data_IF_486611874534
#
_entry.id   IF_486611874534
#
_cell.length_a   1.000
_cell.length_b   1.000
_cell.length_c   1.000
_cell.angle_alpha   90.00
_cell.angle_beta   90.00
_cell.angle_gamma   90.00
#
_symmetry.space_group_name_H-M   'P 1'
#
loop_
_entity.id
_entity.type
_entity.pdbx_description
1 polymer ?
#
# COMPACT_ATOMS: atom_id res chain seq x y z
N UNK A 1 7.27 30.34 18.59
CA UNK A 1 6.60 30.32 20.46
C UNK A 1 7.85 30.20 21.45
N UNK A 2 8.02 30.71 22.46
CA UNK A 2 9.25 30.71 23.24
C UNK A 2 8.98 30.04 24.37
N UNK A 3 7.96 29.29 24.79
CA UNK A 3 7.60 28.46 25.58
C UNK A 3 7.67 26.98 25.25
N UNK A 4 7.36 26.94 23.29
CA UNK A 4 7.83 25.39 22.59
C UNK A 4 9.36 25.19 22.78
N UNK A 5 10.45 26.82 22.74
CA UNK A 5 11.73 26.41 22.73
C UNK A 5 11.76 26.31 24.15
N UNK A 6 11.42 26.53 25.01
CA UNK A 6 11.82 26.09 26.44
C UNK A 6 11.63 24.84 26.83
N UNK A 7 10.48 24.31 26.15
CA UNK A 7 9.92 22.92 26.53
C UNK A 7 10.65 21.57 25.72
N UNK A 8 11.77 22.29 24.70
CA UNK A 8 12.54 21.55 23.99
C UNK A 8 13.95 21.77 24.63
N UNK A 9 14.20 22.69 24.80
CA UNK A 9 15.47 22.75 25.82
C UNK A 9 15.51 21.69 27.12
N UNK A 10 14.58 21.99 27.40
CA UNK A 10 14.83 21.05 28.91
C UNK A 10 14.90 19.13 28.14
N UNK A 11 13.89 19.19 27.49
CA UNK A 11 13.86 17.72 26.94
C UNK A 11 15.18 17.04 26.84
N UNK A 12 15.80 18.09 25.90
CA UNK A 12 17.22 17.48 25.74
C UNK A 12 18.14 17.38 26.88
N UNK A 13 18.02 18.57 27.61
CA UNK A 13 18.84 18.11 29.00
C UNK A 13 18.86 17.48 29.74
N UNK A 14 17.03 16.89 29.61
CA UNK A 14 16.94 15.48 30.47
C UNK A 14 17.44 14.14 29.61
N UNK A 15 17.28 14.13 28.85
CA UNK A 15 18.02 12.85 27.67
C UNK A 15 19.19 13.13 28.12
N UNK A 16 20.25 14.16 27.69
CA UNK A 16 21.50 14.11 27.75
C UNK A 16 22.61 14.18 29.62
N UNK A 17 21.38 14.05 30.35
CA UNK A 17 21.52 13.90 32.18
C UNK A 17 21.34 12.44 31.99
N UNK A 18 20.49 11.48 31.51
CA UNK A 18 20.08 10.02 31.08
C UNK A 18 21.37 9.28 30.50
N UNK A 19 22.03 10.04 29.48
CA UNK A 19 22.77 9.03 28.81
C UNK A 19 24.25 9.67 29.47
N UNK A 20 24.46 7.99 30.45
CA UNK A 20 26.47 7.90 31.08
C UNK A 20 27.12 7.22 30.30
N UNK A 21 27.86 8.42 29.79
CA UNK A 21 29.06 7.56 29.39
C UNK A 21 29.77 7.67 29.67
N UNK A 22 30.51 6.31 30.37
CA UNK A 22 31.66 6.15 31.31
C UNK A 22 32.85 5.71 30.12
N UNK A 23 34.03 7.05 30.58
CA UNK A 23 35.57 7.03 30.13
C UNK A 23 35.18 6.66 28.30
N UNK A 24 36.18 6.08 27.30
CA UNK A 24 35.59 6.14 26.28
C UNK A 24 34.87 5.15 25.55
N UNK A 25 34.29 4.52 26.24
CA UNK A 25 33.36 2.95 25.84
C UNK A 25 32.04 3.53 25.74
N UNK A 26 30.95 3.33 24.88
CA UNK A 26 29.44 3.23 24.76
C UNK A 26 28.71 2.03 25.96
N UNK A 27 28.39 2.56 26.98
CA UNK A 27 27.43 1.02 27.36
C UNK A 27 26.52 0.07 26.01
N UNK A 28 26.75 -0.80 26.65
CA UNK A 28 25.85 -1.90 25.34
C UNK A 28 24.56 -1.60 25.31
N UNK A 29 24.12 -1.90 24.28
CA UNK A 29 22.86 -1.31 23.94
C UNK A 29 22.36 0.34 24.06
N UNK A 30 23.34 1.09 24.65
CA UNK A 30 22.95 2.70 24.48
C UNK A 30 22.22 3.14 23.28
N UNK A 31 22.62 2.77 22.27
CA UNK A 31 22.35 3.27 20.97
C UNK A 31 21.41 2.72 20.56
N UNK A 32 20.84 1.56 21.32
CA UNK A 32 19.94 0.94 20.48
C UNK A 32 18.55 1.49 21.66
N UNK A 33 18.73 2.20 22.61
CA UNK A 33 17.78 2.68 23.71
C UNK A 33 17.58 4.21 23.15
N UNK A 34 18.67 4.97 22.43
CA UNK A 34 18.39 6.08 21.74
C UNK A 34 17.72 6.30 20.39
N UNK A 35 17.68 5.01 19.56
CA UNK A 35 16.97 4.52 18.46
C UNK A 35 15.72 4.25 18.47
N UNK A 36 15.18 3.51 20.11
CA UNK A 36 14.00 2.80 19.65
C UNK A 36 12.95 4.13 20.41
N UNK A 37 11.77 3.55 19.34
CA UNK A 37 9.89 4.19 19.70
C UNK A 37 10.25 4.09 21.18
N UNK A 38 9.58 5.12 21.40
CA UNK A 38 8.97 4.67 22.98
C UNK A 38 7.90 4.43 22.99
N UNK A 39 7.60 3.92 24.22
CA UNK A 39 6.18 3.19 24.75
C UNK A 39 5.35 4.53 24.95
N UNK A 40 3.81 4.40 25.10
CA UNK A 40 3.14 5.37 24.32
C UNK A 40 3.69 6.56 25.93
N UNK A 41 3.36 7.72 25.60
CA UNK A 41 3.10 8.78 26.84
C UNK A 41 4.84 8.55 27.36
N UNK A 42 6.01 7.85 26.75
CA UNK A 42 7.03 8.42 27.36
C UNK A 42 8.15 9.00 26.21
N UNK A 43 8.96 10.21 26.76
CA UNK A 43 9.62 10.75 26.39
C UNK A 43 10.95 10.14 25.84
N UNK A 44 11.74 10.71 24.92
CA UNK A 44 13.06 9.58 24.23
C UNK A 44 13.72 10.48 23.32
N UNK A 45 15.13 10.26 22.87
CA UNK A 45 15.63 11.13 22.08
C UNK A 45 14.95 10.81 20.61
N UNK A 46 14.32 9.76 20.18
CA UNK A 46 13.69 9.64 18.97
C UNK A 46 12.71 10.52 19.35
N UNK A 47 11.65 10.56 20.13
CA UNK A 47 10.88 11.12 20.06
C UNK A 47 11.09 13.25 20.27
N UNK A 48 11.81 13.65 21.05
CA UNK A 48 12.53 14.66 20.57
C UNK A 48 13.07 15.23 19.52
N UNK A 49 13.83 14.49 18.37
CA UNK A 49 14.06 14.42 17.29
C UNK A 49 12.92 14.42 16.39
N UNK A 50 12.06 13.50 16.35
CA UNK A 50 10.99 14.16 15.57
C UNK A 50 10.18 14.92 15.80
N UNK A 51 10.20 15.99 17.13
CA UNK A 51 9.41 16.95 17.73
C UNK A 51 10.44 18.11 17.07
N UNK A 52 11.55 18.17 17.17
CA UNK A 52 12.72 19.15 16.39
C UNK A 52 12.53 19.12 14.40
N UNK A 53 12.17 17.93 14.28
CA UNK A 53 11.81 17.56 13.10
C UNK A 53 10.63 18.51 12.50
N UNK A 54 9.75 18.18 12.98
CA UNK A 54 8.24 19.13 13.21
C UNK A 54 8.49 20.63 13.29
N UNK A 55 9.02 21.06 14.17
CA UNK A 55 9.10 22.22 14.35
C UNK A 55 10.25 23.20 13.43
N UNK A 56 11.31 22.39 12.90
CA UNK A 56 12.18 22.71 11.94
C UNK A 56 10.83 22.57 10.32
N UNK A 57 10.03 21.69 10.25
CA UNK A 57 9.48 21.96 9.31
C UNK A 57 8.55 22.89 9.28
N UNK A 58 7.53 23.31 10.32
CA UNK A 58 6.79 24.42 10.63
C UNK A 58 7.21 25.51 10.51
N UNK A 59 8.73 25.50 10.97
CA UNK A 59 9.52 27.33 10.76
C UNK A 59 9.86 27.05 9.21
N UNK A 60 10.34 26.13 8.56
CA UNK A 60 10.51 26.45 6.84
C UNK A 60 9.04 26.43 6.60
N UNK A 61 8.02 26.51 6.94
CA UNK A 61 6.55 26.43 6.02
C UNK A 61 6.43 28.39 6.35
N UNK A 62 7.09 28.79 7.69
CA UNK A 62 6.83 30.17 7.59
C UNK A 62 7.96 30.81 6.68
N UNK A 63 8.98 30.28 6.56
CA UNK A 63 9.70 31.05 4.80
C UNK A 63 9.62 30.41 3.50
N UNK A 64 8.26 30.01 3.37
CA UNK A 64 8.09 29.50 2.31
C UNK A 64 8.05 30.48 1.18
N UNK A 65 8.55 30.66 0.35
CA UNK A 65 8.37 32.03 -0.54
C UNK A 65 7.05 32.38 -1.37
N UNK A 66 6.82 30.72 -1.34
CA UNK A 66 5.67 30.17 -2.76
C UNK A 66 5.50 29.04 -2.67
N UNK A 67 3.74 29.13 -2.62
CA UNK A 67 2.92 28.26 -2.76
C UNK A 67 2.80 27.26 -3.93
N UNK A 68 3.42 25.52 -4.35
CA UNK A 68 3.16 25.39 -5.87
C UNK A 68 2.07 24.02 -5.50
N UNK A 69 0.68 24.51 -5.81
CA UNK A 69 0.01 23.43 -5.85
C UNK A 69 0.09 22.68 -3.97
N UNK A 70 0.46 23.31 -3.20
CA UNK A 70 0.38 22.47 -1.57
C UNK A 70 2.11 22.11 -1.44
N UNK A 71 3.04 22.19 -2.68
CA UNK A 71 4.19 22.53 -1.78
C UNK A 71 4.66 24.00 -1.57
N UNK A 72 5.72 23.59 -0.83
CA UNK A 72 6.25 24.60 0.02
C UNK A 72 7.64 24.66 -0.93
N UNK A 73 7.65 25.71 -1.67
CA UNK A 73 8.93 26.49 -2.62
C UNK A 73 9.96 27.33 -2.44
N UNK A 74 11.13 26.81 -2.16
CA UNK A 74 11.81 28.07 -2.50
C UNK A 74 13.21 28.35 -3.36
N UNK A 75 13.28 29.74 -3.74
CA UNK A 75 14.58 29.99 -4.23
C UNK A 75 14.26 29.13 -5.69
N UNK A 76 13.20 29.13 -6.16
CA UNK A 76 12.90 28.22 -7.59
C UNK A 76 12.81 29.36 -9.01
N UNK A 77 13.21 29.00 -9.96
CA UNK A 77 12.96 29.53 -10.98
C UNK A 77 11.79 29.04 -12.04
N UNK A 78 11.19 29.90 -12.80
CA UNK A 78 10.34 29.86 -13.71
C UNK A 78 9.51 28.44 -14.14
N UNK A 79 11.30 27.74 -14.57
CA UNK A 79 11.31 26.50 -15.03
C UNK A 79 11.18 25.01 -13.83
N UNK A 80 11.43 25.29 -12.99
CA UNK A 80 11.16 24.58 -11.37
C UNK A 80 9.91 24.44 -11.45
N UNK A 81 9.60 25.64 -10.99
CA UNK A 81 7.89 25.46 -11.22
C UNK A 81 6.80 24.21 -11.54
N UNK A 82 7.16 24.27 -12.87
CA UNK A 82 6.25 23.31 -13.56
C UNK A 82 6.64 22.10 -13.27
N UNK A 83 8.44 21.82 -12.96
CA UNK A 83 8.37 20.62 -12.94
C UNK A 83 7.77 19.61 -11.20
N UNK A 84 8.00 20.74 -10.03
CA UNK A 84 7.15 20.87 -9.08
C UNK A 84 5.87 20.92 -9.37
N UNK A 85 5.33 21.67 -9.89
CA UNK A 85 3.67 21.45 -10.55
C UNK A 85 3.46 20.02 -11.44
N UNK A 86 4.56 19.12 -11.48
CA UNK A 86 4.08 18.07 -13.01
C UNK A 86 4.21 17.11 -11.86
N UNK A 87 5.00 17.08 -9.92
CA UNK A 87 5.32 16.12 -9.58
C UNK A 87 3.78 16.13 -8.52
N UNK A 88 3.26 17.73 -7.73
CA UNK A 88 2.32 18.15 -7.40
C UNK A 88 0.83 17.56 -8.16
N UNK A 89 0.87 17.47 -9.25
CA UNK A 89 -0.62 17.30 -10.28
C UNK A 89 -0.84 15.47 -9.75
N UNK A 90 0.57 14.66 -10.03
CA UNK A 90 0.48 13.04 -9.71
C UNK A 90 -0.22 12.92 -8.10
N UNK A 91 0.87 13.57 -7.04
CA UNK A 91 0.55 13.33 -5.43
C UNK A 91 -1.35 13.83 -5.33
N UNK A 92 -1.33 15.07 -5.57
CA UNK A 92 -2.57 15.66 -5.47
C UNK A 92 -3.78 15.01 -5.81
N UNK A 93 -4.14 14.05 -7.59
CA UNK A 93 -4.73 13.43 -7.71
C UNK A 93 -5.27 12.11 -6.87
N UNK A 94 -3.74 11.15 -6.26
CA UNK A 94 -3.62 9.92 -5.21
C UNK A 94 -3.81 10.86 -3.81
N UNK A 95 -3.78 12.07 -3.21
CA UNK A 95 -3.69 12.41 -1.96
C UNK A 95 -4.81 11.86 -1.19
N UNK A 96 -6.03 12.34 -1.94
CA UNK A 96 -7.44 11.79 -1.03
C UNK A 96 -7.66 10.43 -0.40
N UNK A 97 -6.54 9.33 -1.17
CA UNK A 97 -6.76 8.21 -0.75
C UNK A 97 -5.88 7.96 0.33
N UNK A 98 -5.64 8.31 0.74
CA UNK A 98 -4.87 8.64 2.36
C UNK A 98 -5.43 8.93 3.19
N UNK A 99 -6.86 9.41 3.25
CA UNK A 99 -7.65 9.88 4.29
C UNK A 99 -7.12 10.86 5.29
N UNK A 100 -7.57 10.47 6.40
CA UNK A 100 -6.95 11.09 8.16
C UNK A 100 -5.34 10.53 8.23
N UNK A 101 -4.63 9.87 7.44
CA UNK A 101 -3.44 9.68 7.55
C UNK A 101 -2.50 11.23 7.58
N UNK A 102 -1.71 11.24 8.59
CA UNK A 102 -0.97 12.34 8.37
C UNK A 102 0.43 12.12 6.99
N UNK A 103 0.86 12.94 6.40
CA UNK A 103 2.17 12.98 5.59
C UNK A 103 1.61 13.40 4.17
N UNK A 104 2.74 12.77 3.39
CA UNK A 104 2.95 13.66 1.99
C UNK A 104 3.14 15.05 1.83
N UNK A 105 4.02 15.54 2.33
CA UNK A 105 4.41 17.14 2.98
C UNK A 105 5.24 17.41 1.98
N UNK A 106 4.90 17.83 0.71
CA UNK A 106 6.08 18.28 -0.16
C UNK A 106 7.07 19.70 0.10
N UNK A 107 8.09 19.46 0.09
CA UNK A 107 9.47 20.88 -0.04
C UNK A 107 9.76 20.66 -1.17
N UNK A 108 10.10 22.16 -1.77
CA UNK A 108 10.85 21.95 -2.94
C UNK A 108 11.82 22.89 -2.88
N UNK A 109 13.10 23.03 -3.86
CA UNK A 109 14.04 23.79 -3.64
C UNK A 109 15.52 23.99 -4.37
N UNK A 110 15.82 25.36 -4.96
CA UNK A 110 16.83 24.91 -6.01
C UNK A 110 18.20 24.23 -5.25
N UNK A 111 18.85 23.94 -5.48
CA UNK A 111 20.49 23.66 -4.54
C UNK A 111 21.39 23.65 -5.77
N UNK A 112 22.33 24.91 -5.72
CA UNK A 112 22.89 24.87 -7.48
C UNK A 112 22.35 24.87 -8.68
N UNK A 113 22.61 23.61 -9.44
CA UNK A 113 21.98 23.47 -10.25
C UNK A 113 21.17 22.47 -11.15
N UNK A 114 20.36 21.96 -9.42
CA UNK A 114 20.11 20.99 -9.22
C UNK A 114 18.24 21.36 -8.28
N UNK A 115 17.32 20.80 -9.10
CA UNK A 115 16.29 21.11 -8.71
C UNK A 115 15.69 19.97 -7.36
N UNK A 116 15.31 19.95 -6.39
CA UNK A 116 15.29 19.42 -4.86
C UNK A 116 13.70 19.11 -4.58
N UNK A 117 13.37 17.99 -4.57
CA UNK A 117 11.69 18.16 -4.29
C UNK A 117 12.07 16.92 -3.09
N UNK A 118 11.30 16.82 -1.57
CA UNK A 118 11.46 16.25 -0.74
C UNK A 118 9.58 16.05 -0.12
N UNK A 119 9.72 15.11 -0.42
CA UNK A 119 8.45 14.41 0.18
C UNK A 119 8.39 13.30 1.77
N UNK A 120 7.77 13.61 2.53
CA UNK A 120 7.11 12.77 3.57
C UNK A 120 6.31 11.69 4.04
N UNK A 121 6.76 10.59 3.61
CA UNK A 121 5.64 9.79 3.48
C UNK A 121 4.78 9.80 4.97
N UNK A 122 5.30 10.71 6.39
CA UNK A 122 4.54 10.35 7.72
C UNK A 122 5.08 9.69 8.98
N UNK A 123 4.12 9.18 9.74
CA UNK A 123 4.98 8.64 11.02
C UNK A 123 5.63 7.18 11.02
N UNK A 124 6.09 6.94 10.16
CA UNK A 124 7.12 5.86 9.98
C UNK A 124 8.37 6.28 9.91
N UNK A 125 9.44 5.39 10.57
CA UNK A 125 10.33 6.15 10.94
C UNK A 125 11.85 6.11 10.27
N UNK A 126 11.52 5.98 9.01
CA UNK A 126 12.70 6.06 7.80
C UNK A 126 12.61 6.07 6.27
N UNK A 127 11.38 6.83 6.24
CA UNK A 127 11.02 7.25 4.63
C UNK A 127 11.36 8.49 4.46
N UNK A 128 12.09 8.54 3.83
CA UNK A 128 12.66 9.77 3.11
C UNK A 128 12.45 9.58 1.42
N UNK A 129 11.76 10.61 0.90
CA UNK A 129 11.90 10.53 -0.87
C UNK A 129 12.36 11.96 -1.06
N UNK A 130 13.55 11.38 -1.76
CA UNK A 130 14.35 13.27 -2.61
C UNK A 130 14.57 12.50 -3.57
N UNK A 131 13.93 13.51 -4.52
CA UNK A 131 13.76 13.83 -6.34
C UNK A 131 14.87 15.29 -6.41
N UNK A 132 15.67 14.78 -7.19
CA UNK A 132 16.78 15.56 -7.35
C UNK A 132 16.34 15.45 -9.15
N UNK A 133 16.58 16.52 -9.96
CA UNK A 133 16.20 17.08 -11.21
C UNK A 133 17.84 17.89 -11.58
N UNK A 134 18.15 17.13 -12.88
CA UNK A 134 19.85 17.68 -13.15
C UNK A 134 19.50 17.91 -14.73
N UNK A 135 20.13 18.97 -14.90
CA UNK A 135 20.44 19.31 -16.85
C UNK A 135 18.78 20.12 -17.38
N UNK A 136 18.84 21.51 -17.49
CA UNK A 136 17.86 21.76 -18.03
C UNK A 136 16.76 21.86 -19.40
N UNK A 137 17.51 21.67 -19.93
CA UNK A 137 17.14 22.03 -21.65
C UNK A 137 17.00 20.27 -22.38
N UNK A 138 18.47 19.86 -22.90
CA UNK A 138 18.85 18.76 -23.95
C UNK A 138 18.57 17.59 -23.39
N UNK A 139 18.83 16.78 -22.17
CA UNK A 139 18.54 15.63 -21.88
C UNK A 139 18.30 15.84 -19.86
N UNK A 140 17.82 16.34 -19.17
CA UNK A 140 16.53 16.14 -18.19
C UNK A 140 17.61 14.90 -17.61
N UNK A 141 18.22 14.94 -16.21
CA UNK A 141 18.21 13.30 -15.11
C UNK A 141 17.50 13.55 -14.19
N UNK A 142 16.57 12.69 -13.90
CA UNK A 142 16.15 12.71 -12.39
C UNK A 142 16.31 11.49 -11.98
N UNK A 143 16.17 11.69 -10.47
CA UNK A 143 17.06 10.68 -9.23
C UNK A 143 15.91 10.69 -8.29
N UNK A 144 15.64 9.78 -8.06
CA UNK A 144 15.40 9.45 -6.84
C UNK A 144 15.75 8.34 -5.86
N UNK A 145 16.18 9.05 -4.93
CA UNK A 145 16.54 8.44 -3.72
C UNK A 145 15.25 7.87 -2.34
N UNK A 146 15.22 6.62 -1.77
CA UNK A 146 13.88 6.53 -1.46
C UNK A 146 14.84 5.33 -0.43
N UNK A 147 14.63 5.42 1.01
CA UNK A 147 14.88 4.76 1.99
C UNK A 147 13.33 3.60 2.66
N UNK A 148 13.56 2.61 2.71
CA UNK A 148 12.83 1.43 2.87
C UNK A 148 13.43 0.42 3.65
N UNK A 149 12.34 0.25 5.11
CA UNK A 149 12.78 -0.81 6.45
C UNK A 149 12.47 -2.21 5.68
N UNK A 150 11.17 -2.07 5.07
CA UNK A 150 10.41 -2.96 3.99
C UNK A 150 10.21 -3.71 2.83
N UNK A 151 11.39 -5.20 1.94
CA UNK A 151 11.76 -4.98 1.01
C UNK A 151 10.66 -5.12 -0.29
N UNK A 152 9.86 -5.82 0.57
CA UNK A 152 8.74 -5.78 -0.42
C UNK A 152 7.91 -4.68 -1.15
N UNK A 153 7.60 -3.61 0.07
CA UNK A 153 7.20 -1.86 -0.29
C UNK A 153 8.10 -1.63 -0.91
N UNK A 154 9.40 -1.73 -0.94
CA UNK A 154 10.43 -1.12 -2.22
C UNK A 154 10.49 -1.70 -3.54
N UNK A 155 9.41 -3.11 -3.67
CA UNK A 155 10.08 -4.08 -4.70
C UNK A 155 8.56 -3.34 -5.25
N UNK A 156 7.64 -3.02 -4.78
CA UNK A 156 6.15 -2.56 -5.13
C UNK A 156 6.34 -1.54 -5.55
N UNK A 157 7.08 -0.19 -4.66
CA UNK A 157 7.43 0.76 -5.47
C UNK A 157 8.26 1.17 -6.42
N UNK A 158 8.94 0.08 -6.45
CA UNK A 158 10.01 -0.13 -8.44
C UNK A 158 9.18 -0.32 -9.23
N UNK A 159 8.22 -1.55 -9.00
CA UNK A 159 7.44 -1.96 -9.90
C UNK A 159 6.28 -0.89 -10.26
N UNK A 160 5.98 0.27 -9.84
CA UNK A 160 5.13 1.26 -10.43
C UNK A 160 5.92 2.65 -11.03
N UNK A 161 7.32 2.49 -11.26
CA UNK A 161 8.13 3.64 -11.77
C UNK A 161 8.99 2.72 -12.72
N UNK A 162 8.44 1.97 -13.62
CA UNK A 162 9.28 0.82 -14.91
C UNK A 162 10.28 1.72 -15.48
N UNK A 163 10.01 3.22 -15.89
CA UNK A 163 10.94 3.96 -16.80
C UNK A 163 12.21 4.08 -15.69
N UNK A 164 12.38 4.23 -14.34
CA UNK A 164 12.84 4.55 -13.44
C UNK A 164 14.19 3.07 -13.55
N UNK A 165 15.33 3.28 -13.70
CA UNK A 165 16.31 2.11 -13.29
C UNK A 165 16.71 2.49 -12.40
N UNK A 166 16.75 1.15 -11.42
CA UNK A 166 16.78 1.16 -9.79
C UNK A 166 18.45 0.08 -9.52
N UNK A 167 18.86 1.10 -8.10
CA UNK A 167 20.13 0.09 -7.74
C UNK A 167 19.73 0.19 -6.57
N UNK A 168 20.15 -0.74 -5.79
CA UNK A 168 19.73 -1.13 -4.65
C UNK A 168 21.31 -0.83 -3.71
N UNK A 169 21.75 -0.32 -2.46
CA UNK A 169 22.14 -0.47 -1.65
C UNK A 169 21.70 -0.97 0.08
N UNK A 170 21.60 -2.17 0.86
CA UNK A 170 21.73 -2.00 2.06
C UNK A 170 22.36 -1.61 2.92
N UNK A 171 22.11 -1.22 4.17
CA UNK A 171 23.09 -0.53 5.17
C UNK A 171 22.77 -1.15 6.06
N UNK A 172 23.28 -1.49 6.89
CA UNK A 172 22.94 -2.08 8.00
C UNK A 172 23.55 -1.07 9.28
N UNK A 173 21.53 -1.03 10.26
CA UNK A 173 22.05 0.11 11.07
C UNK A 173 22.60 -0.61 12.58
N UNK A 174 23.63 -0.74 13.33
CA UNK A 174 25.00 -1.00 13.84
C UNK A 174 23.93 -1.23 15.08
N UNK A 175 22.73 -2.53 16.08
CA UNK A 175 22.06 -1.69 17.19
C UNK A 175 20.53 -2.13 16.84
N UNK A 176 20.15 -1.70 15.82
CA UNK A 176 18.27 -1.69 16.03
C UNK A 176 18.05 -3.10 15.91
N UNK A 177 17.16 -3.76 16.41
CA UNK A 177 16.34 -5.08 16.43
C UNK A 177 15.75 -5.35 15.09
N UNK A 178 15.69 -3.97 14.13
CA UNK A 178 15.36 -3.91 12.43
C UNK A 178 16.31 -3.31 11.78
N UNK A 179 17.01 -3.70 12.30
CA UNK A 179 18.65 -3.27 12.04
C UNK A 179 19.23 -3.11 10.43
N UNK A 180 17.99 -3.75 9.18
CA UNK A 180 18.69 -3.22 7.95
C UNK A 180 17.43 -2.09 7.27
N UNK A 181 17.86 -1.36 6.53
CA UNK A 181 17.09 -0.47 5.79
C UNK A 181 17.84 -0.70 4.61
N UNK A 182 17.21 -0.60 3.37
CA UNK A 182 17.27 -0.12 1.82
C UNK A 182 17.39 0.87 1.32
N UNK A 183 18.44 1.77 0.82
CA UNK A 183 18.61 2.65 -0.06
C UNK A 183 18.72 2.34 -1.05
N UNK A 184 17.40 3.02 -2.13
CA UNK A 184 17.10 2.51 -3.76
C UNK A 184 17.28 4.09 -4.69
N UNK A 185 18.27 4.55 -5.25
CA UNK A 185 18.41 4.74 -6.15
C UNK A 185 17.89 5.06 -7.57
N UNK A 186 16.95 5.51 -7.95
CA UNK A 186 16.14 5.44 -9.21
C UNK A 186 16.83 6.57 -10.07
N UNK A 187 17.30 6.38 -11.39
CA UNK A 187 17.81 7.14 -12.26
C UNK A 187 16.80 6.75 -13.62
N UNK A 188 16.44 8.19 -14.29
CA UNK A 188 15.76 8.14 -15.59
C UNK A 188 16.39 9.35 -16.15
N UNK A 189 17.07 9.02 -17.36
CA UNK A 189 17.59 9.91 -18.50
C UNK A 189 16.30 10.31 -19.40
N UNK A 190 15.64 11.47 -18.86
CA UNK A 190 14.23 11.54 -20.17
C UNK A 190 14.62 12.30 -21.44
N UNK A 191 14.20 12.29 -21.95
CA UNK A 191 13.76 12.38 -23.67
C UNK A 191 13.85 13.78 -24.12
N UNK A 192 12.76 14.67 -22.95
CA UNK A 192 12.72 16.04 -23.04
C UNK A 192 12.11 15.86 -22.12
N UNK A 193 11.43 17.49 -22.00
CA UNK A 193 10.74 18.13 -20.56
C UNK A 193 9.03 17.53 -20.21
N UNK A 194 8.30 17.12 -21.23
CA UNK A 194 7.31 16.22 -21.40
C UNK A 194 7.24 15.16 -20.68
N UNK A 195 8.58 13.96 -21.06
CA UNK A 195 8.86 13.09 -20.79
C UNK A 195 9.22 12.95 -18.89
N UNK A 196 9.90 13.81 -18.47
CA UNK A 196 10.28 14.02 -17.25
C UNK A 196 8.92 14.49 -16.30
N UNK A 197 8.05 14.81 -16.63
CA UNK A 197 6.93 15.28 -16.71
C UNK A 197 5.92 14.56 -16.15
N UNK A 198 5.67 13.81 -17.14
CA UNK A 198 4.98 12.51 -17.26
C UNK A 198 5.82 11.44 -15.96
N UNK A 199 6.94 11.22 -15.83
CA UNK A 199 7.72 10.73 -14.78
C UNK A 199 7.59 10.91 -13.26
N UNK A 200 7.63 12.44 -13.01
CA UNK A 200 7.08 13.13 -11.84
C UNK A 200 5.89 12.92 -11.30
N UNK A 201 5.08 12.77 -12.46
CA UNK A 201 3.59 12.97 -11.98
C UNK A 201 3.00 11.46 -11.58
N UNK A 202 3.78 10.87 -12.30
CA UNK A 202 3.53 9.03 -11.97
C UNK A 202 4.13 8.53 -10.75
N UNK A 203 5.39 9.75 -10.51
CA UNK A 203 5.74 8.88 -8.90
C UNK A 203 5.34 9.72 -8.39
N UNK A 204 4.73 11.28 -8.07
CA UNK A 204 3.75 11.28 -7.32
C UNK A 204 2.70 11.04 -6.96
N UNK A 205 1.96 10.51 -7.71
CA UNK A 205 0.73 9.81 -7.98
C UNK A 205 0.94 7.92 -6.92
N UNK A 206 2.09 7.53 -7.27
CA UNK A 206 2.35 6.18 -6.18
C UNK A 206 2.65 6.82 -5.00
N UNK A 207 3.11 7.74 -4.34
CA UNK A 207 3.58 7.84 -2.63
C UNK A 207 2.48 7.76 -1.62
N UNK A 208 0.98 7.77 -2.38
CA UNK A 208 0.21 7.68 -1.13
C UNK A 208 0.15 6.09 -0.99
N UNK A 209 0.22 5.18 -1.85
CA UNK A 209 0.26 4.15 -1.67
C UNK A 209 0.95 2.97 -1.05
N UNK A 210 2.25 3.87 0.08
CA UNK A 210 2.97 3.52 0.43
C UNK A 210 2.47 3.38 1.67
N UNK A 211 1.90 4.57 2.28
CA UNK A 211 1.11 4.54 3.37
C UNK A 211 0.39 3.26 4.25
N UNK A 212 0.65 2.68 5.10
CA UNK A 212 0.09 1.81 5.50
C UNK A 212 0.09 0.50 4.81
N UNK A 213 1.11 0.25 3.48
CA UNK A 213 0.68 -0.35 3.02
C UNK A 213 1.82 -1.84 3.38
N UNK A 214 1.67 -2.13 4.77
CA UNK A 214 2.72 -3.41 5.01
C UNK A 214 1.54 -3.61 5.94
N UNK A 215 0.99 -2.75 6.77
CA UNK A 215 -0.60 -2.97 7.17
C UNK A 215 -1.47 -3.76 6.59
N UNK A 216 -1.75 -3.21 5.23
CA UNK A 216 -2.82 -3.92 4.26
C UNK A 216 -2.27 -5.08 3.75
N UNK A 217 -1.58 -5.45 3.68
CA UNK A 217 -0.52 -6.39 3.40
C UNK A 217 -0.40 -7.76 4.52
N UNK A 218 -0.30 -7.18 5.70
CA UNK A 218 -0.52 -8.20 6.48
C UNK A 218 -2.08 -8.92 6.90
N UNK A 219 -2.76 -7.64 6.38
CA UNK A 219 -4.39 -8.04 6.40
C UNK A 219 -5.03 -8.59 5.48
N UNK A 220 -4.49 -8.53 4.63
CA UNK A 220 -5.00 -9.04 3.63
C UNK A 220 -4.32 -10.92 3.72
N UNK A 221 -2.76 -10.76 4.09
CA UNK A 221 -2.55 -12.48 4.07
C UNK A 221 -3.24 -13.26 5.14
N UNK A 222 -4.21 -12.96 5.80
CA UNK A 222 -5.19 -13.90 6.58
C UNK A 222 -6.41 -14.52 5.61
N UNK A 223 -6.57 -13.57 4.31
CA UNK A 223 -7.38 -14.94 3.47
C UNK A 223 -6.53 -14.99 2.33
N UNK A 224 -5.67 -14.84 1.72
CA UNK A 224 -4.62 -14.89 0.60
C UNK A 224 -2.95 -15.37 0.94
N UNK A 225 -2.49 -16.04 -0.01
CA UNK A 225 -0.77 -16.06 0.49
C UNK A 225 -0.58 -14.84 0.00
N UNK A 226 0.98 -15.02 0.78
CA UNK A 226 1.40 -13.53 0.43
C UNK A 226 1.87 -13.00 -0.96
N UNK A 227 1.98 -13.67 -2.38
CA UNK A 227 2.23 -13.06 -3.45
C UNK A 227 0.85 -12.67 -3.85
N UNK A 228 -0.29 -12.91 -3.49
CA UNK A 228 -1.74 -12.69 -4.13
C UNK A 228 -1.96 -11.50 -2.92
N UNK A 229 -1.68 -11.26 -1.64
CA UNK A 229 -1.93 -10.02 -0.70
C UNK A 229 -0.97 -8.61 -1.64
N UNK A 230 0.37 -9.43 -2.36
CA UNK A 230 0.49 -8.06 -2.68
C UNK A 230 0.38 -7.91 -4.59
N UNK A 231 -0.01 -8.84 -5.12
CA UNK A 231 -1.10 -8.53 -6.09
C UNK A 231 -2.30 -7.61 -6.33
N UNK A 232 -3.44 -8.25 -4.89
CA UNK A 232 -3.97 -7.26 -4.96
C UNK A 232 -3.61 -5.87 -4.54
N UNK A 233 -2.82 -5.19 -3.72
CA UNK A 233 -2.09 -3.63 -3.45
C UNK A 233 -1.57 -3.31 -4.63
N UNK A 234 -1.11 -4.51 -5.64
CA UNK A 234 -0.69 -4.14 -7.57
C UNK A 234 -1.89 -3.10 -7.92
N UNK A 235 -2.74 -4.41 -7.90
CA UNK A 235 -4.39 -4.60 -8.90
C UNK A 235 -4.72 -2.95 -7.94
N UNK A 236 -4.57 -2.42 -6.69
CA UNK A 236 -5.81 -1.66 -6.20
C UNK A 236 -4.89 -0.34 -6.85
N UNK A 237 -3.49 -0.31 -6.50
CA UNK A 237 -2.85 0.99 -6.90
C UNK A 237 -2.74 1.37 -8.44
N UNK A 238 -3.07 0.08 -9.28
CA UNK A 238 -3.24 0.41 -10.48
C UNK A 238 -4.59 0.85 -10.95
N UNK A 239 -5.22 0.31 -10.04
CA UNK A 239 -6.74 1.37 -10.38
C UNK A 239 -7.14 2.21 -9.72
N UNK A 240 -6.50 3.21 -8.37
CA UNK A 240 -6.31 4.08 -8.25
C UNK A 240 -7.38 4.09 -6.94
N UNK A 241 -7.41 2.65 -6.04
CA UNK A 241 -7.99 2.10 -4.95
C UNK A 241 -7.08 2.56 -4.12
N UNK A 242 -7.75 3.17 -2.67
CA UNK A 242 -6.76 3.47 -2.02
C UNK A 242 -6.89 2.15 -0.51
N UNK A 243 -5.66 1.40 -0.65
CA UNK A 243 -6.17 0.25 0.25
C UNK A 243 -5.94 0.93 1.72
N UNK A 244 -5.76 1.77 2.14
CA UNK A 244 -6.32 3.04 3.20
C UNK A 244 -7.42 2.61 4.04
N UNK A 245 -8.62 3.28 3.00
CA UNK A 245 -10.06 2.71 2.85
C UNK A 245 -10.45 1.58 3.48
N UNK A 246 -9.99 0.43 2.76
CA UNK A 246 -10.05 -1.20 3.28
C UNK A 246 -9.74 -1.39 4.68
N UNK A 247 -8.17 -0.72 5.53
CA UNK A 247 -7.99 -0.47 6.77
C UNK A 247 -8.92 0.06 7.72
N UNK A 248 -9.28 1.37 6.93
CA UNK A 248 -10.42 2.03 8.07
C UNK A 248 -11.78 1.69 8.17
N UNK A 249 -12.01 0.56 6.93
CA UNK A 249 -13.34 0.14 7.25
C UNK A 249 -13.74 -1.18 7.72
N UNK A 250 -12.07 -1.55 8.75
CA UNK A 250 -12.17 -2.33 9.91
C UNK A 250 -10.93 -3.54 9.26
N UNK A 251 -10.59 -3.84 7.92
CA UNK A 251 -9.54 -4.69 7.39
C UNK A 251 -9.88 -5.88 7.53
N UNK A 252 -9.36 -6.71 8.47
CA UNK A 252 -9.02 -8.39 8.69
C UNK A 252 -10.46 -8.46 9.45
N UNK A 253 -10.70 -7.32 10.36
CA UNK A 253 -11.38 -7.87 11.23
C UNK A 253 -13.17 -8.04 10.30
N UNK A 254 -13.14 -6.56 10.16
CA UNK A 254 -14.14 -6.62 8.71
C UNK A 254 -14.77 -7.95 8.44
N UNK A 255 -14.18 -8.05 7.68
CA UNK A 255 -14.01 -9.34 6.41
C UNK A 255 -14.37 -10.87 7.05
N UNK A 256 -13.63 -10.84 8.60
CA UNK A 256 -13.76 -11.73 9.56
C UNK A 256 -15.29 -12.36 10.09
N UNK A 257 -15.80 -10.44 10.63
CA UNK A 257 -17.22 -10.39 11.18
C UNK A 257 -18.11 -10.50 9.87
N UNK A 258 -18.00 -10.33 8.88
CA UNK A 258 -18.77 -10.60 7.53
C UNK A 258 -18.73 -11.89 7.12
N UNK A 259 -17.70 -13.08 6.99
CA UNK A 259 -17.72 -14.37 6.94
C UNK A 259 -18.58 -14.78 8.00
N UNK A 260 -18.85 -14.64 9.41
CA UNK A 260 -19.10 -15.07 10.49
C UNK A 260 -20.61 -15.19 10.12
N UNK A 261 -21.26 -13.96 9.99
CA UNK A 261 -22.27 -13.12 9.75
C UNK A 261 -22.73 -14.31 8.75
N UNK A 262 -22.41 -14.47 7.43
CA UNK A 262 -22.73 -15.31 6.60
C UNK A 262 -22.89 -16.77 6.37
N UNK A 263 -22.43 -17.23 7.62
CA UNK A 263 -22.09 -18.76 7.67
C UNK A 263 -23.12 -18.86 9.04
N UNK A 264 -23.59 -17.96 9.34
CA UNK A 264 -24.66 -18.11 10.45
C UNK A 264 -25.93 -17.75 9.45
N UNK A 265 -26.05 -17.45 8.66
CA UNK A 265 -27.39 -16.72 7.51
C UNK A 265 -27.97 -17.78 6.81
N UNK A 266 -26.22 -18.44 6.34
CA UNK A 266 -26.84 -19.71 5.45
C UNK A 266 -26.59 -20.96 5.68
N UNK A 267 -26.17 -21.03 7.33
CA UNK A 267 -25.94 -21.97 7.49
C UNK A 267 -24.71 -23.45 7.26
N UNK A 268 -24.28 -22.30 6.58
CA UNK A 268 -22.67 -23.17 6.18
C UNK A 268 -22.07 -23.07 7.33
N UNK A 269 -20.81 -23.82 7.68
CA UNK A 269 -19.47 -23.96 8.32
C UNK A 269 -18.66 -23.98 7.53
N UNK A 270 -18.46 -22.47 7.37
CA UNK A 270 -17.11 -22.72 6.05
C UNK A 270 -15.74 -22.29 6.26
N UNK A 271 -15.61 -21.96 7.72
CA UNK A 271 -14.10 -21.63 8.35
C UNK A 271 -13.35 -20.46 8.13
N UNK A 272 -13.15 -20.97 6.71
CA UNK A 272 -12.05 -19.74 5.90
C UNK A 272 -13.17 -19.15 4.55
N UNK A 273 -12.86 -18.05 4.08
CA UNK A 273 -13.30 -17.36 2.63
C UNK A 273 -12.77 -18.38 1.79
N UNK A 274 -11.39 -18.37 1.63
CA UNK A 274 -11.28 -19.99 0.53
C UNK A 274 -12.26 -21.39 0.56
N UNK A 275 -12.60 -21.51 1.71
CA UNK A 275 -13.27 -22.70 1.42
C UNK A 275 -15.37 -22.30 0.84
N UNK A 276 -15.67 -20.93 1.54
CA UNK A 276 -16.64 -20.27 1.16
C UNK A 276 -16.69 -20.50 -0.22
N UNK A 277 -16.28 -19.47 -0.75
CA UNK A 277 -15.52 -18.89 -2.06
C UNK A 277 -14.88 -19.40 -3.49
N UNK A 278 -13.96 -20.69 -3.12
CA UNK A 278 -12.68 -20.94 -3.71
C UNK A 278 -11.36 -20.03 -3.40
N UNK A 279 -10.56 -20.20 -4.21
CA UNK A 279 -9.26 -19.13 -4.30
C UNK A 279 -9.76 -18.07 -5.31
N UNK A 280 -10.25 -18.41 -6.35
CA UNK A 280 -10.91 -17.30 -7.49
C UNK A 280 -11.45 -15.88 -6.73
N UNK A 281 -12.40 -16.98 -6.14
CA UNK A 281 -13.69 -15.97 -5.85
C UNK A 281 -13.32 -14.95 -4.78
N UNK A 282 -12.18 -15.54 -3.77
CA UNK A 282 -11.58 -14.89 -2.47
C UNK A 282 -10.59 -13.96 -3.36
N UNK A 283 -10.29 -14.39 -4.20
CA UNK A 283 -9.55 -12.64 -4.85
C UNK A 283 -10.57 -12.47 -5.21
N UNK A 284 -11.28 -12.19 -6.07
CA UNK A 284 -12.49 -11.35 -6.65
C UNK A 284 -13.35 -11.10 -5.34
N UNK A 285 -13.88 -11.42 -4.52
CA UNK A 285 -14.27 -10.10 -3.46
C UNK A 285 -13.56 -9.60 -2.63
N UNK A 286 -12.32 -9.94 -1.92
CA UNK A 286 -10.87 -9.12 -1.75
C UNK A 286 -10.64 -7.84 -2.72
N UNK A 287 -10.48 -7.81 -4.37
CA UNK A 287 -10.58 -6.89 -5.34
C UNK A 287 -11.85 -6.06 -4.64
N UNK A 288 -12.72 -6.55 -4.67
CA UNK A 288 -14.26 -5.88 -4.61
C UNK A 288 -14.10 -5.08 -2.64
N UNK A 289 -13.50 -5.85 -1.50
CA UNK A 289 -13.53 -5.21 -0.81
C UNK A 289 -12.47 -3.81 -0.65
N UNK A 290 -11.43 -3.99 -1.73
CA UNK A 290 -10.66 -2.69 -1.78
C UNK A 290 -11.39 -1.52 -2.57
N UNK A 291 -12.21 -2.21 -3.84
CA UNK A 291 -12.64 -1.05 -4.53
C UNK A 291 -14.22 -0.25 -3.62
N UNK A 292 -14.92 -1.35 -3.16
CA UNK A 292 -15.83 -0.84 -2.64
C UNK A 292 -15.56 0.30 -1.36
N UNK A 293 -14.53 0.02 -0.49
CA UNK A 293 -14.00 0.81 0.48
C UNK A 293 -13.84 1.92 0.30
N UNK A 294 -13.17 2.07 -0.71
CA UNK A 294 -11.92 3.11 -1.38
C UNK A 294 -13.22 3.83 -1.85
N UNK A 295 -14.45 3.37 -2.90
CA UNK A 295 -15.41 4.41 -3.02
C UNK A 295 -16.20 5.23 -2.46
N UNK A 296 -16.82 3.79 -1.69
CA UNK A 296 -17.84 4.16 -0.90
C UNK A 296 -17.28 5.53 0.22
N UNK A 297 -16.17 5.05 0.79
CA UNK A 297 -15.41 6.29 2.05
C UNK A 297 -14.85 7.40 1.51
N UNK A 298 -14.41 7.77 -0.26
CA UNK A 298 -14.40 9.17 -0.85
C UNK A 298 -15.20 9.81 -0.97
N UNK A 299 -16.50 8.81 -1.07
CA UNK A 299 -17.81 9.19 -0.89
C UNK A 299 -18.45 10.01 0.47
N UNK A 300 -17.75 9.77 1.71
CA UNK A 300 -18.34 10.14 2.39
C UNK A 300 -19.39 9.07 3.21
N UNK A 301 -19.23 8.10 2.63
CA UNK A 301 -19.57 6.80 2.99
C UNK A 301 -18.85 5.85 4.75
N UNK A 302 -19.84 6.00 5.92
CA UNK A 302 -19.33 5.29 7.03
C UNK A 302 -18.86 4.17 6.98
N UNK A 303 -17.76 3.15 7.64
CA UNK A 303 -17.21 1.71 7.89
C UNK A 303 -18.69 1.01 7.89
N UNK A 304 -19.58 1.59 8.98
CA UNK A 304 -20.96 0.75 8.96
C UNK A 304 -21.41 0.46 7.79
N UNK A 305 -22.04 1.42 6.74
CA UNK A 305 -22.31 1.30 5.30
C UNK A 305 -21.35 0.06 4.31
N UNK A 306 -20.50 0.80 4.32
CA UNK A 306 -19.01 -0.42 3.99
C UNK A 306 -19.11 -1.52 3.95
N UNK A 307 -19.54 -1.63 5.60
CA UNK A 307 -19.63 -3.50 5.83
C UNK A 307 -21.05 -3.82 5.33
N UNK A 308 -22.41 -3.10 5.23
CA UNK A 308 -23.57 -3.67 4.83
C UNK A 308 -23.45 -4.10 3.24
N UNK A 309 -22.69 -3.34 2.62
CA UNK A 309 -22.70 -3.83 1.20
C UNK A 309 -21.71 -4.71 1.01
N UNK A 310 -20.51 -4.96 2.05
CA UNK A 310 -19.82 -5.99 1.49
C UNK A 310 -20.63 -7.35 2.17
N UNK A 311 -21.44 -7.69 3.08
CA UNK A 311 -22.09 -8.31 3.58
C UNK A 311 -23.00 -8.72 2.31
N UNK A 312 -23.59 -7.84 1.68
CA UNK A 312 -24.72 -8.28 0.67
C UNK A 312 -23.94 -9.00 -0.65
N UNK A 313 -22.71 -8.26 -0.98
CA UNK A 313 -21.55 -8.79 -2.14
C UNK A 313 -21.21 -10.48 -1.63
N UNK A 314 -20.86 -10.84 -0.44
CA UNK A 314 -20.61 -11.91 0.00
C UNK A 314 -21.60 -12.80 0.09
N UNK A 315 -22.79 -12.63 0.32
CA UNK A 315 -24.02 -13.51 0.08
C UNK A 315 -24.59 -13.45 -1.08
N UNK A 316 -24.15 -12.78 -2.02
CA UNK A 316 -24.68 -13.01 -3.41
C UNK A 316 -23.33 -14.42 -3.89
N UNK A 317 -22.22 -13.86 -3.71
CA UNK A 317 -21.45 -14.86 -4.06
C UNK A 317 -21.30 -15.89 -3.97
N UNK A 318 -21.68 -16.29 -2.19
CA UNK A 318 -21.57 -17.61 -1.49
C UNK A 318 -22.93 -18.38 -2.65
N UNK A 319 -24.18 -17.58 -2.56
CA UNK A 319 -25.52 -18.12 -3.02
C UNK A 319 -24.65 -18.60 -4.89
N UNK A 320 -24.10 -17.75 -5.47
CA UNK A 320 -24.08 -18.19 -6.97
C UNK A 320 -22.78 -19.33 -6.37
N UNK A 321 -22.16 -19.68 -5.65
CA UNK A 321 -21.38 -21.25 -5.91
C UNK A 321 -21.95 -22.01 -5.43
N UNK A 322 -23.26 -21.79 -4.74
CA UNK A 322 -23.57 -23.39 -4.09
C UNK A 322 -24.99 -23.70 -5.16
N UNK A 323 -25.12 -22.52 -6.19
CA UNK A 323 -26.12 -22.99 -7.23
C UNK A 323 -25.38 -23.37 -8.41
N UNK A 324 -24.00 -23.25 -8.72
CA UNK A 324 -22.47 -23.74 -9.75
C UNK A 324 -22.47 -25.12 -9.42
N UNK A 325 -22.25 -25.49 -7.94
CA UNK A 325 -22.18 -26.69 -7.46
C UNK A 325 -23.26 -27.34 -7.86
N UNK A 326 -24.18 -27.30 -7.78
CA UNK A 326 -25.89 -27.94 -7.95
C UNK A 326 -25.85 -28.06 -8.94
N UNK A 327 -25.85 -26.98 -10.04
CA UNK A 327 -25.51 -27.39 -11.38
C UNK A 327 -24.40 -28.50 -11.73
N UNK A 328 -23.14 -28.42 -11.28
CA UNK A 328 -22.23 -29.22 -11.33
C UNK A 328 -22.71 -30.80 -11.33
N UNK A 329 -23.25 -30.68 -9.95
CA UNK A 329 -23.39 -32.04 -9.67
C UNK A 329 -24.84 -32.80 -10.52
N UNK A 330 -25.89 -31.54 -10.60
CA UNK A 330 -26.38 -32.47 -11.92
C UNK A 330 -26.44 -32.74 -13.36
N UNK A 331 -25.33 -32.00 -13.58
CA UNK A 331 -24.78 -32.54 -14.94
C UNK A 331 -23.85 -34.02 -14.74
N UNK A 332 -23.27 -33.98 -13.40
CA UNK A 332 -22.79 -35.34 -13.20
C UNK A 332 -23.67 -36.37 -13.18
N UNK A 333 -24.89 -36.24 -12.52
CA UNK A 333 -25.75 -37.55 -12.28
C UNK A 333 -26.46 -37.96 -13.66
N UNK A 334 -26.48 -36.46 -14.28
CA UNK A 334 -26.79 -37.07 -15.88
C UNK A 334 -25.83 -37.83 -16.79
N UNK A 335 -24.73 -37.44 -16.35
CA UNK A 335 -23.72 -38.29 -16.99
C UNK A 335 -23.56 -40.05 -16.56
N UNK A 336 -23.95 -39.56 -15.07
CA UNK A 336 -23.96 -41.68 -14.53
C UNK A 336 -24.78 -41.88 -15.12
N UNK A 337 -26.23 -41.54 -15.01
CA UNK A 337 -27.33 -42.29 -15.74
C UNK A 337 -27.05 -42.67 -17.53
N UNK A 338 -26.40 -41.71 -17.98
CA UNK A 338 -26.27 -42.15 -19.56
C UNK A 338 -25.06 -43.14 -19.77
N UNK A 339 -24.02 -42.99 -18.31
CA UNK A 339 -23.24 -44.08 -18.67
C UNK A 339 -24.41 -45.31 -18.24
N UNK A 340 -24.89 -45.49 -17.00
CA UNK A 340 -25.58 -46.65 -16.80
C UNK A 340 -26.73 -47.14 -17.85
N UNK A 341 -27.38 -46.35 -18.77
CA UNK A 341 -28.46 -46.41 -19.73
C UNK A 341 -27.23 -47.38 -20.71
N UNK A 342 -26.30 -46.75 -21.26
CA UNK A 342 -25.42 -47.52 -22.18
C UNK A 342 -25.06 -48.83 -21.66
N UNK A 343 -24.80 -48.40 -20.56
CA UNK A 343 -24.25 -50.28 -19.80
C UNK A 343 -25.25 -51.39 -19.90
N UNK A 344 -26.65 -50.79 -19.87
CA UNK A 344 -27.28 -51.61 -19.47
C UNK A 344 -28.06 -52.28 -20.91
N UNK A 345 -28.36 -51.03 -21.83
CA UNK A 345 -28.57 -51.27 -23.29
C UNK A 345 -27.58 -52.33 -23.84
N UNK A 346 -25.94 -52.34 -23.50
CA UNK A 346 -25.02 -53.01 -24.18
C UNK A 346 -24.74 -54.63 -23.89
N UNK A 347 -25.85 -55.03 -22.64
CA UNK A 347 -26.34 -56.05 -21.59
C UNK A 347 -27.31 -56.82 -21.95
N UNK A 348 -28.29 -56.26 -22.89
CA UNK A 348 -29.18 -56.51 -23.06
C UNK A 348 -29.53 -56.53 -24.50
N UNK A 349 -28.20 -56.29 -25.08
CA UNK A 349 -28.27 -57.12 -26.80
C UNK A 349 -29.31 -55.83 -27.62
N UNK A 350 -29.99 -54.47 -27.03
CA UNK A 350 -30.39 -53.91 -27.90
C UNK A 350 -29.76 -52.63 -28.41
N UNK A 351 -29.31 -53.21 -29.71
CA UNK A 351 -28.29 -52.60 -30.24
C UNK A 351 -28.20 -51.02 -30.70
N UNK A 352 -29.81 -50.56 -31.12
CA UNK A 352 -30.34 -49.13 -31.68
C UNK A 352 -30.36 -48.18 -30.53
N UNK A 353 -30.67 -48.66 -29.18
CA UNK A 353 -30.47 -47.71 -27.88
C UNK A 353 -28.95 -47.11 -27.29
N UNK A 354 -28.39 -48.43 -27.96
CA UNK A 354 -26.69 -47.94 -27.94
C UNK A 354 -26.31 -47.08 -28.84
N UNK A 355 -26.63 -46.78 -30.02
CA UNK A 355 -26.22 -45.64 -30.63
C UNK A 355 -26.85 -44.50 -30.31
N UNK A 356 -27.91 -44.66 -29.68
CA UNK A 356 -29.01 -43.24 -29.60
C UNK A 356 -28.20 -42.56 -28.32
N UNK A 357 -27.83 -43.22 -27.29
CA UNK A 357 -26.59 -43.18 -26.10
C UNK A 357 -25.68 -42.70 -26.16
N UNK A 358 -24.85 -43.20 -27.11
CA UNK A 358 -23.97 -42.71 -27.64
C UNK A 358 -23.61 -41.36 -28.24
N UNK A 359 -24.71 -41.03 -29.17
CA UNK A 359 -25.36 -39.93 -29.72
C UNK A 359 -25.03 -38.46 -28.56
N UNK A 360 -25.65 -39.09 -27.49
CA UNK A 360 -25.88 -38.01 -26.76
C UNK A 360 -24.69 -37.25 -25.58
N UNK A 361 -24.14 -38.79 -25.11
CA UNK A 361 -22.77 -38.64 -24.59
C UNK A 361 -21.68 -37.67 -25.48
N UNK A 362 -21.33 -37.77 -26.30
CA UNK A 362 -20.71 -36.73 -27.84
C UNK A 362 -20.97 -35.24 -27.39
N UNK A 363 -22.28 -34.81 -26.88
CA UNK A 363 -22.54 -33.35 -26.96
C UNK A 363 -21.94 -32.82 -25.30
#
# INVERSE_FOLDING_TARGET
DQATADGLDMREQAQRAAIRVADDVLPPGLVSQLCRVPAEGADSLHRLVMDLHRAINDIAAGLAETDIAGARAYRLDDRDRQRVAAFMRGLNRTAPLKFNHPGLATNAMRDGPRLIIQNDLGTTDAHVLIVQIEGQDDAPRLSVLHSDIHRQRLEFFQNRLPALTWTQSSRQLPGSEQGQFTLATGILQAADLPALDAALETLGASLVFLIDWNKARKSLRHFVSGPAAVALLHWAADHEYGHRAYLEAGGETMIGDLLDTVSQLTGGSYGTMQRALGQDGTMAFLREALRTSSEALRNGQSPPAIRDMLQAELMTRVASMADRILDDAIDHAALILDLGSLVHAALLGNVPDLLAAAARAQR
#
